data_IF_940511246620
#
_entry.id   IF_940511246620
#
_cell.length_a   1.000
_cell.length_b   1.000
_cell.length_c   1.000
_cell.angle_alpha   90.00
_cell.angle_beta   90.00
_cell.angle_gamma   90.00
#
_symmetry.space_group_name_H-M   'P 1'
#
loop_
_entity.id
_entity.type
_entity.pdbx_description
1 polymer ?
#
# COMPACT_ATOMS: atom_id res chain seq x y z
N UNK A 1 10.36 0.11 30.29
CA UNK A 1 9.58 -0.07 30.03
C UNK A 1 9.32 -1.15 28.82
N UNK A 2 9.17 -2.49 28.73
CA UNK A 2 9.20 -3.19 28.24
C UNK A 2 8.03 -3.75 27.01
N UNK A 3 8.47 -3.03 25.99
CA UNK A 3 7.28 -3.31 24.97
C UNK A 3 6.60 -4.80 25.02
N UNK A 4 6.08 -5.07 25.94
CA UNK A 4 5.79 -6.41 25.41
C UNK A 4 6.27 -7.22 23.88
N UNK A 5 6.46 -8.05 23.69
CA UNK A 5 6.22 -8.57 21.87
C UNK A 5 4.95 -9.06 22.16
N UNK A 6 3.91 -8.06 21.74
CA UNK A 6 2.69 -8.16 20.70
C UNK A 6 3.33 -9.14 19.27
N UNK A 7 3.11 -10.36 19.07
CA UNK A 7 2.57 -11.28 17.94
C UNK A 7 2.42 -10.20 16.90
N UNK A 8 3.23 -8.95 16.72
CA UNK A 8 2.45 -8.04 15.60
C UNK A 8 2.55 -8.30 14.28
N UNK A 9 1.31 -9.14 13.75
CA UNK A 9 0.71 -9.48 12.66
C UNK A 9 0.80 -8.29 11.31
N UNK A 10 2.14 -7.53 11.33
CA UNK A 10 2.00 -5.96 10.41
C UNK A 10 1.81 -6.49 8.60
N UNK A 11 1.37 -5.86 8.06
CA UNK A 11 0.99 -6.49 6.28
C UNK A 11 2.04 -4.54 6.06
N UNK A 12 2.78 -4.82 5.01
CA UNK A 12 3.03 -3.75 3.87
C UNK A 12 2.44 -3.59 2.93
N UNK A 13 1.84 -2.77 2.80
CA UNK A 13 1.16 -2.13 1.79
C UNK A 13 2.05 -0.77 0.26
N UNK A 14 1.76 -1.55 -0.88
CA UNK A 14 2.37 -0.58 -1.28
C UNK A 14 1.83 -0.17 -2.55
N UNK A 15 1.69 1.09 -3.01
CA UNK A 15 1.39 1.75 -4.58
C UNK A 15 2.56 2.24 -5.03
N UNK A 16 3.01 1.41 -5.98
CA UNK A 16 4.31 1.20 -6.46
C UNK A 16 4.08 1.91 -8.12
N UNK A 17 5.34 3.08 -7.86
CA UNK A 17 5.24 4.09 -9.07
C UNK A 17 6.91 4.58 -8.47
N UNK A 18 7.12 5.03 -10.11
CA UNK A 18 9.32 5.64 -10.33
C UNK A 18 8.78 6.96 -9.32
N UNK A 19 7.99 7.72 -9.84
CA UNK A 19 8.05 9.14 -9.54
C UNK A 19 7.46 9.08 -7.84
N UNK A 20 6.31 8.71 -7.57
CA UNK A 20 5.92 8.36 -6.40
C UNK A 20 5.73 7.53 -6.00
N UNK A 21 6.50 6.70 -4.60
CA UNK A 21 5.39 5.34 -4.60
C UNK A 21 5.22 5.53 -2.98
N UNK A 22 3.71 5.18 -2.74
CA UNK A 22 3.26 5.77 -1.42
C UNK A 22 3.19 4.15 -0.92
N UNK A 23 3.41 3.91 0.80
CA UNK A 23 3.47 2.83 1.17
C UNK A 23 3.00 2.99 2.93
N UNK A 24 1.87 2.04 3.07
CA UNK A 24 1.49 2.13 4.53
C UNK A 24 1.70 0.61 5.40
N UNK A 25 1.90 0.72 6.40
CA UNK A 25 1.98 -0.34 7.54
C UNK A 25 0.61 -0.42 8.27
N UNK A 26 0.05 -1.55 8.26
CA UNK A 26 -1.25 -1.56 8.89
C UNK A 26 -1.00 -3.45 9.72
N UNK A 27 -1.45 -3.03 11.31
CA UNK A 27 -2.01 -4.19 11.60
C UNK A 27 -3.13 -5.24 11.14
N UNK A 28 -2.59 -5.89 10.67
CA UNK A 28 -3.50 -6.62 10.71
C UNK A 28 -4.66 -7.36 11.37
N UNK A 29 -4.82 -7.91 12.52
CA UNK A 29 -6.02 -7.71 13.57
C UNK A 29 -6.36 -6.59 13.76
N UNK A 30 -6.32 -5.53 14.29
CA UNK A 30 -6.61 -4.34 14.50
C UNK A 30 -6.94 -3.55 13.58
N UNK A 31 -6.68 -3.71 12.11
CA UNK A 31 -6.33 -2.80 11.16
C UNK A 31 -6.11 -1.33 11.80
N UNK A 32 -5.08 -1.04 12.51
CA UNK A 32 -4.53 0.26 13.10
C UNK A 32 -3.79 0.57 11.77
N UNK A 33 -3.49 2.16 11.64
CA UNK A 33 -2.13 2.34 11.11
C UNK A 33 -1.38 3.12 11.33
N UNK A 34 -0.47 2.15 11.22
CA UNK A 34 0.95 1.82 12.33
C UNK A 34 2.22 2.79 11.71
N UNK A 35 2.30 2.76 10.25
CA UNK A 35 3.24 3.62 9.80
C UNK A 35 2.38 4.21 8.44
N UNK A 36 2.54 5.40 7.59
CA UNK A 36 2.36 5.72 6.40
C UNK A 36 3.55 6.26 5.88
N UNK A 37 3.87 6.88 4.38
CA UNK A 37 4.72 7.71 3.75
C UNK A 37 4.93 7.21 2.32
N UNK A 38 5.53 8.51 1.85
CA UNK A 38 5.83 7.70 0.36
C UNK A 38 7.54 8.42 -0.52
N UNK A 39 7.65 7.53 -0.79
CA UNK A 39 9.01 7.84 -1.37
C UNK A 39 8.95 8.98 -2.68
N UNK A 40 9.96 9.80 -2.86
CA UNK A 40 9.47 10.75 -4.15
C UNK A 40 10.88 10.62 -4.66
N UNK A 41 10.50 10.43 -5.90
CA UNK A 41 12.45 10.39 -6.81
C UNK A 41 12.03 11.57 -7.95
N UNK A 42 13.12 11.98 -8.62
CA UNK A 42 13.08 12.87 -9.80
C UNK A 42 13.78 12.24 -11.10
N UNK A 43 13.28 12.73 -12.40
CA UNK A 43 13.98 12.31 -13.65
C UNK A 43 14.95 12.87 -13.67
N UNK A 44 16.18 13.62 -12.79
CA UNK A 44 17.36 13.83 -12.90
C UNK A 44 18.17 12.72 -12.53
N UNK A 45 18.14 11.54 -11.81
CA UNK A 45 18.50 10.15 -11.95
C UNK A 45 18.27 9.45 -12.60
N UNK A 46 19.16 8.11 -12.71
CA UNK A 46 18.71 7.12 -13.58
C UNK A 46 17.81 6.47 -13.35
N UNK A 47 17.30 6.13 -13.80
CA UNK A 47 15.69 4.74 -13.86
C UNK A 47 16.24 3.81 -12.56
N UNK A 48 17.52 3.22 -12.76
CA UNK A 48 17.52 2.04 -12.18
C UNK A 48 18.15 2.66 -10.92
N UNK A 49 18.65 3.83 -10.70
CA UNK A 49 19.22 4.60 -9.10
C UNK A 49 18.21 4.41 -8.37
N UNK A 50 16.32 5.47 -9.25
CA UNK A 50 15.89 5.98 -8.17
C UNK A 50 14.87 4.25 -7.97
N UNK A 51 14.97 3.14 -8.86
CA UNK A 51 14.41 1.80 -8.33
C UNK A 51 15.03 1.46 -7.33
N UNK A 52 16.47 1.36 -7.15
CA UNK A 52 17.25 0.79 -6.51
C UNK A 52 17.03 1.16 -5.04
N UNK A 53 16.72 2.91 -4.56
CA UNK A 53 16.57 4.13 -3.94
C UNK A 53 14.63 3.03 -3.44
N UNK A 54 13.87 3.31 -3.97
CA UNK A 54 12.74 3.01 -3.73
C UNK A 54 12.66 1.39 -3.13
N UNK A 55 13.43 0.55 -3.10
CA UNK A 55 13.43 -1.05 -3.09
C UNK A 55 14.31 -0.90 -1.48
N UNK A 56 14.92 -0.60 -1.82
CA UNK A 56 16.10 0.13 -0.04
C UNK A 56 14.93 0.78 0.65
N UNK A 57 14.42 1.61 0.48
CA UNK A 57 13.49 2.38 1.28
C UNK A 57 12.42 1.57 1.77
N UNK A 58 11.51 0.71 0.84
CA UNK A 58 10.60 -0.09 1.21
C UNK A 58 10.99 -1.25 2.29
N UNK A 59 12.12 -2.03 1.74
CA UNK A 59 12.84 -2.94 2.53
C UNK A 59 13.32 -2.85 3.57
N UNK A 60 14.13 -1.24 4.47
CA UNK A 60 14.21 -0.79 5.42
C UNK A 60 12.89 -0.90 6.11
N UNK A 61 11.74 -0.57 5.71
CA UNK A 61 10.34 -0.07 6.52
C UNK A 61 9.89 -1.71 6.58
N UNK A 62 9.72 -2.59 5.81
CA UNK A 62 9.61 -3.93 5.96
C UNK A 62 10.01 -4.61 7.42
N UNK A 63 11.98 -4.74 7.37
CA UNK A 63 12.47 -4.76 7.87
C UNK A 63 11.93 -4.35 9.88
N UNK A 64 12.34 -3.09 9.56
CA UNK A 64 12.31 -1.94 11.15
C UNK A 64 10.68 -2.80 11.84
N UNK A 65 9.52 -2.82 10.85
CA UNK A 65 8.43 -3.39 11.24
C UNK A 65 8.23 -4.98 11.72
N UNK A 66 9.16 -5.48 11.10
CA UNK A 66 9.18 -7.15 10.87
C UNK A 66 7.42 -7.33 10.66
N UNK A 67 7.30 -6.73 9.18
CA UNK A 67 5.89 -7.42 8.35
C UNK A 67 6.21 -8.80 7.69
N UNK A 68 4.99 -9.15 7.78
CA UNK A 68 4.95 -10.94 7.14
C UNK A 68 4.45 -10.78 5.62
N UNK A 69 3.75 -9.99 5.68
CA UNK A 69 3.25 -10.03 3.89
C UNK A 69 3.63 -8.14 3.26
N UNK A 70 3.57 -8.44 1.80
CA UNK A 70 3.69 -7.41 1.17
C UNK A 70 2.67 -7.01 0.16
N UNK A 71 1.43 -6.21 0.35
CA UNK A 71 0.83 -6.18 -0.85
C UNK A 71 0.87 -5.36 -1.72
N UNK A 72 0.49 -5.68 -3.04
CA UNK A 72 0.95 -4.42 -4.24
C UNK A 72 -0.30 -4.42 -5.34
N UNK A 73 -0.48 -3.25 -5.26
CA UNK A 73 -1.87 -3.52 -6.77
C UNK A 73 -1.38 -3.65 -7.96
N UNK A 74 -2.08 -4.85 -8.42
CA UNK A 74 -1.96 -5.08 -9.46
C UNK A 74 -1.89 -3.74 -10.82
N UNK A 75 -1.35 -4.15 -11.52
CA UNK A 75 -1.19 -3.27 -12.74
C UNK A 75 -2.00 -3.11 -14.21
N UNK A 76 -2.89 -2.47 -14.19
CA UNK A 76 -3.09 -1.86 -14.96
C UNK A 76 -3.08 -1.53 -16.47
N UNK A 77 -3.33 -2.56 -17.69
CA UNK A 77 -2.80 -1.87 -19.19
C UNK A 77 -3.69 -0.78 -19.98
N UNK A 78 -4.40 0.01 -19.31
CA UNK A 78 -4.95 1.29 -19.76
C UNK A 78 -3.87 2.27 -20.04
N UNK A 79 -2.92 2.49 -19.81
CA UNK A 79 -1.58 3.35 -19.92
C UNK A 79 -0.89 3.51 -20.67
N UNK A 80 -0.18 4.31 -21.67
CA UNK A 80 0.66 4.02 -22.70
C UNK A 80 1.76 3.45 -22.13
N UNK A 81 2.33 2.81 -23.68
CA UNK A 81 3.38 1.67 -23.51
C UNK A 81 4.62 2.11 -22.31
N UNK A 82 4.97 3.32 -22.23
CA UNK A 82 6.21 3.75 -21.50
C UNK A 82 6.00 3.81 -20.16
N UNK A 83 4.83 4.87 -19.70
CA UNK A 83 4.70 4.42 -18.15
C UNK A 83 4.06 2.86 -17.56
N UNK A 84 3.25 1.76 -18.65
CA UNK A 84 2.77 0.58 -18.10
C UNK A 84 4.61 -0.30 -17.99
N UNK A 85 5.18 0.02 -19.11
CA UNK A 85 7.02 -0.38 -18.73
C UNK A 85 7.37 0.01 -17.40
N UNK A 86 7.74 1.17 -16.85
CA UNK A 86 8.15 1.87 -15.93
C UNK A 86 7.72 1.48 -14.51
N UNK A 87 6.34 1.20 -14.64
CA UNK A 87 5.30 0.39 -13.95
C UNK A 87 5.80 -1.01 -13.24
N UNK A 88 5.72 -1.38 -14.74
CA UNK A 88 6.08 -3.38 -14.74
C UNK A 88 7.32 -3.39 -14.15
N UNK A 89 8.49 -2.33 -14.38
CA UNK A 89 10.13 -2.49 -13.80
C UNK A 89 10.02 -2.40 -12.45
N UNK A 90 9.67 -1.21 -12.10
CA UNK A 90 8.98 -1.01 -10.44
C UNK A 90 8.42 -2.20 -9.51
N UNK A 91 7.52 -2.84 -10.04
CA UNK A 91 6.85 -3.81 -9.73
C UNK A 91 7.58 -4.85 -9.83
N UNK A 92 8.26 -5.32 -10.47
CA UNK A 92 9.60 -6.19 -10.66
C UNK A 92 10.15 -6.32 -9.88
N UNK A 93 10.82 -4.93 -9.75
CA UNK A 93 12.02 -5.18 -8.75
C UNK A 93 11.84 -5.49 -7.14
N UNK A 94 10.98 -4.69 -7.12
CA UNK A 94 10.10 -5.10 -5.85
C UNK A 94 9.59 -6.44 -5.36
N UNK A 95 8.91 -7.12 -6.27
CA UNK A 95 8.84 -8.44 -5.95
C UNK A 95 10.10 -9.59 -6.31
N UNK A 96 10.71 -9.01 -7.00
CA UNK A 96 12.38 -9.79 -7.08
C UNK A 96 12.55 -9.99 -5.75
N UNK A 97 13.12 -8.70 -5.02
CA UNK A 97 13.95 -8.34 -3.98
C UNK A 97 12.85 -8.91 -2.43
N UNK A 98 12.28 -8.80 -2.45
CA UNK A 98 10.77 -9.14 -1.38
C UNK A 98 11.07 -10.82 -1.15
N UNK A 99 10.41 -11.38 -3.15
CA UNK A 99 10.80 -12.89 -3.03
C UNK A 99 11.93 -13.42 -2.70
N UNK A 100 12.87 -12.88 -3.07
CA UNK A 100 14.26 -13.49 -2.72
C UNK A 100 14.59 -13.41 -1.06
N UNK A 101 13.91 -12.48 -0.39
CA UNK A 101 13.87 -12.45 1.09
C UNK A 101 12.93 -12.99 1.90
N UNK A 102 12.11 -14.21 1.24
CA UNK A 102 10.91 -14.97 1.87
C UNK A 102 9.88 -14.56 2.03
N UNK A 103 9.07 -12.73 1.62
CA UNK A 103 8.23 -12.34 2.30
C UNK A 103 7.15 -13.06 1.58
N UNK A 104 5.99 -12.81 2.64
CA UNK A 104 4.66 -13.20 1.24
C UNK A 104 4.38 -12.31 0.78
N UNK A 105 3.79 -12.54 -0.57
CA UNK A 105 3.67 -11.40 -1.36
C UNK A 105 2.31 -11.57 -2.21
N UNK A 106 1.27 -10.78 -2.17
CA UNK A 106 0.17 -10.93 -2.97
C UNK A 106 0.06 -9.62 -3.85
N UNK A 107 -1.11 -10.01 -4.69
CA UNK A 107 -1.75 -8.81 -5.58
C UNK A 107 -3.16 -8.83 -5.58
N UNK A 108 -3.22 -7.27 -5.67
CA UNK A 108 -5.13 -6.90 -5.62
C UNK A 108 -5.11 -6.43 -7.05
N UNK A 109 -5.93 -6.96 -7.61
CA UNK A 109 -6.85 -5.81 -8.88
C UNK A 109 -7.49 -4.70 -8.11
N UNK A 110 -6.80 -3.44 -8.76
CA UNK A 110 -7.74 -2.37 -8.42
C UNK A 110 -9.65 -1.79 -8.25
N UNK A 111 -9.91 -3.12 -8.66
CA UNK A 111 -11.89 -3.28 -9.00
C UNK A 111 -11.51 -4.22 -7.34
N UNK A 112 -10.78 -5.04 -6.96
CA UNK A 112 -11.19 -5.69 -5.38
C UNK A 112 -10.69 -5.30 -4.51
N UNK A 113 -9.79 -3.92 -4.66
CA UNK A 113 -9.19 -2.99 -3.73
C UNK A 113 -10.18 -2.33 -3.42
N UNK A 114 -10.92 -1.76 -4.11
CA UNK A 114 -12.19 -1.00 -3.73
C UNK A 114 -13.64 -1.47 -3.25
N UNK A 115 -13.60 -2.80 -3.54
CA UNK A 115 -15.27 -3.93 -3.66
C UNK A 115 -14.67 -3.77 -1.73
N UNK A 116 -13.35 -4.54 -1.25
CA UNK A 116 -12.60 -5.19 -0.52
C UNK A 116 -12.55 -3.96 0.79
N UNK A 117 -12.50 -2.80 -0.36
CA UNK A 117 -11.93 -1.73 0.83
C UNK A 117 -13.24 -0.67 1.24
N UNK A 118 -14.38 -1.04 0.54
CA UNK A 118 -16.11 -1.05 0.79
C UNK A 118 -16.27 0.51 0.20
N UNK A 119 -16.06 0.61 -1.12
CA UNK A 119 -16.07 1.60 -1.85
C UNK A 119 -16.95 1.04 -3.02
N UNK A 120 -17.20 0.32 -2.99
CA UNK A 120 -17.94 -0.92 -4.87
C UNK A 120 -16.72 -0.40 -5.54
N UNK A 121 -16.52 -1.61 -6.64
CA UNK A 121 -15.44 -1.78 -7.62
C UNK A 121 -15.25 -0.50 -8.23
N UNK A 122 -16.38 -0.13 -8.63
CA UNK A 122 -15.95 1.31 -10.10
C UNK A 122 -15.87 2.46 -9.25
N UNK A 123 -15.39 2.76 -7.90
CA UNK A 123 -15.14 3.78 -7.11
C UNK A 123 -14.43 4.94 -7.49
N UNK A 124 -14.76 6.36 -7.84
CA UNK A 124 -13.56 7.14 -8.24
C UNK A 124 -12.79 7.55 -6.82
N UNK A 125 -10.99 7.77 -7.12
CA UNK A 125 -10.32 7.87 -6.26
C UNK A 125 -10.59 9.02 -5.04
N UNK A 126 -11.12 9.89 -5.05
CA UNK A 126 -11.63 10.80 -4.65
C UNK A 126 -12.81 10.18 -3.55
N UNK A 127 -13.84 9.21 -3.44
CA UNK A 127 -14.62 8.46 -2.76
C UNK A 127 -13.52 7.74 -2.02
N UNK A 128 -12.47 6.80 -2.42
CA UNK A 128 -11.33 6.08 -1.55
C UNK A 128 -10.51 6.85 -0.60
N UNK A 129 -10.22 8.12 -0.88
CA UNK A 129 -9.71 8.97 0.01
C UNK A 129 -10.50 9.61 0.65
N UNK A 130 -11.38 9.85 0.67
CA UNK A 130 -12.45 10.33 1.91
C UNK A 130 -12.87 9.29 2.56
N UNK A 131 -13.14 7.73 2.25
CA UNK A 131 -13.80 6.92 3.19
C UNK A 131 -12.20 6.74 4.39
N UNK A 132 -10.53 6.59 3.76
CA UNK A 132 -9.67 6.71 4.25
C UNK A 132 -9.37 7.72 5.53
N UNK A 133 -9.88 9.18 5.13
CA UNK A 133 -10.24 10.06 5.76
C UNK A 133 -11.16 9.73 6.93
N UNK A 134 -12.47 9.37 6.77
CA UNK A 134 -13.26 8.80 8.03
C UNK A 134 -13.01 7.49 8.11
N UNK A 135 -12.20 6.74 8.30
CA UNK A 135 -11.20 5.54 8.69
C UNK A 135 -10.98 5.68 9.86
N UNK A 136 -9.77 6.38 9.57
CA UNK A 136 -8.54 7.30 10.21
C UNK A 136 -8.57 8.52 10.97
N UNK A 137 -9.43 9.31 11.52
CA UNK A 137 -10.14 10.68 11.36
C UNK A 137 -9.18 11.09 12.62
N UNK A 138 -8.72 10.18 13.39
CA UNK A 138 -8.09 10.50 14.31
C UNK A 138 -6.66 10.10 14.79
N UNK A 139 -6.50 9.08 13.40
CA UNK A 139 -5.01 8.97 12.75
C UNK A 139 -3.99 10.04 12.75
N UNK A 140 -3.05 10.56 13.92
CA UNK A 140 -2.26 11.84 14.31
C UNK A 140 -1.37 11.86 12.41
N UNK A 141 -0.83 10.38 12.51
CA UNK A 141 0.13 10.63 11.12
C UNK A 141 -0.19 11.13 10.17
N UNK A 142 -2.02 10.76 9.83
CA UNK A 142 -2.50 11.24 8.35
C UNK A 142 -2.68 12.06 8.61
N UNK A 143 -3.72 12.83 9.70
CA UNK A 143 -3.38 14.41 10.19
C UNK A 143 -2.24 15.40 9.27
N UNK A 144 -1.02 15.00 9.45
CA UNK A 144 -0.31 15.55 9.10
C UNK A 144 0.11 15.46 7.44
N UNK A 145 -0.46 14.29 7.05
CA UNK A 145 -0.38 14.38 5.43
C UNK A 145 -1.40 15.35 4.90
N UNK A 146 -2.46 15.53 5.82
CA UNK A 146 -3.49 16.33 4.87
C UNK A 146 -4.63 16.07 4.73
N UNK A 147 -6.19 16.26 4.36
CA UNK A 147 -7.32 15.98 4.24
C UNK A 147 -7.17 15.77 2.25
N UNK A 148 -7.85 14.68 1.94
CA UNK A 148 -7.52 15.11 0.54
C UNK A 148 -8.33 15.74 0.13
N UNK A 149 -9.30 16.62 0.17
CA UNK A 149 -10.23 17.88 0.21
C UNK A 149 -9.35 19.29 -0.45
N UNK A 150 -8.51 19.29 -0.31
CA UNK A 150 -7.69 20.04 -0.86
C UNK A 150 -7.19 20.05 -2.19
N UNK A 151 -7.36 20.70 -3.38
CA UNK A 151 -7.20 20.76 -4.80
C UNK A 151 -5.53 20.88 -5.02
N UNK A 152 -4.77 21.62 -4.06
CA UNK A 152 -3.24 21.42 -3.81
C UNK A 152 -2.74 20.31 -3.50
N UNK A 153 -3.38 19.77 -2.45
CA UNK A 153 -2.85 18.69 -1.77
C UNK A 153 -3.22 17.45 -2.65
N UNK A 154 -4.17 17.18 -3.41
CA UNK A 154 -4.81 16.16 -4.40
C UNK A 154 -3.84 15.34 -5.19
N UNK A 155 -2.61 15.54 -5.41
CA UNK A 155 -1.80 14.95 -6.19
C UNK A 155 -0.48 14.99 -5.24
N UNK A 156 -0.37 15.13 -4.45
CA UNK A 156 1.21 15.60 -3.00
C UNK A 156 0.51 13.71 -2.03
N UNK A 157 -0.65 13.60 -2.00
CA UNK A 157 -1.20 12.54 -1.07
C UNK A 157 -2.24 11.70 -1.55
N UNK A 158 -2.35 11.54 -2.67
CA UNK A 158 -3.42 10.25 -3.60
C UNK A 158 -2.18 8.97 -3.11
N UNK A 159 -1.34 8.67 -4.01
CA UNK A 159 -0.02 7.44 -3.22
C UNK A 159 -0.36 6.97 -2.36
N UNK A 160 -0.12 7.75 -0.79
CA UNK A 160 -0.70 7.27 0.42
C UNK A 160 -1.96 6.51 0.44
N UNK A 161 -2.83 7.11 -0.03
CA UNK A 161 -4.28 6.80 0.45
C UNK A 161 -4.66 5.83 -0.13
N UNK A 162 -3.93 5.76 -1.48
CA UNK A 162 -3.99 4.44 -2.14
C UNK A 162 -3.24 3.23 -1.75
N UNK A 163 -1.92 3.40 -1.02
CA UNK A 163 -1.43 2.40 -0.10
C UNK A 163 -2.41 2.47 1.12
N UNK A 164 -2.82 2.96 1.45
CA UNK A 164 -3.76 2.58 2.71
C UNK A 164 -4.51 1.66 2.22
N UNK A 165 -5.76 1.91 1.46
CA UNK A 165 -6.86 0.78 0.79
C UNK A 165 -6.31 0.01 0.44
N UNK A 166 -5.69 -0.47 -0.13
CA UNK A 166 -4.14 -1.57 -0.46
C UNK A 166 -4.58 -2.53 0.90
N UNK A 167 -3.81 -2.26 1.51
CA UNK A 167 -3.64 -3.23 2.98
C UNK A 167 -4.83 -3.05 3.77
N UNK A 168 -5.70 -2.08 3.81
CA UNK A 168 -7.11 -2.55 4.33
C UNK A 168 -7.69 -3.24 3.51
N UNK A 169 -7.68 -3.55 2.40
CA UNK A 169 -8.60 -4.15 1.57
C UNK A 169 -8.07 -5.69 1.41
N UNK A 170 -6.93 -5.92 1.81
CA UNK A 170 -6.21 -7.11 1.76
C UNK A 170 -6.61 -7.72 3.22
N UNK A 171 -6.80 -6.92 3.89
CA UNK A 171 -6.91 -7.51 5.09
C UNK A 171 -8.50 -8.10 5.40
N UNK A 172 -9.25 -7.20 4.89
CA UNK A 172 -11.08 -7.37 4.97
C UNK A 172 -11.26 -8.86 3.96
N UNK A 173 -10.71 -8.68 2.92
CA UNK A 173 -10.42 -9.82 2.22
C UNK A 173 -10.21 -11.06 2.57
N UNK A 174 -9.06 -10.95 3.24
CA UNK A 174 -8.29 -12.24 4.04
C UNK A 174 -9.29 -12.63 5.07
N UNK A 175 -10.12 -11.72 6.32
CA UNK A 175 -10.57 -12.14 7.38
C UNK A 175 -12.15 -12.64 6.70
N UNK A 176 -12.94 -12.17 5.90
CA UNK A 176 -13.56 -12.63 4.94
C UNK A 176 -13.81 -14.44 4.32
N UNK A 177 -12.55 -14.14 3.77
CA UNK A 177 -12.56 -15.76 3.17
C UNK A 177 -11.98 -16.73 4.08
N UNK A 178 -11.47 -16.33 5.29
CA UNK A 178 -11.52 -17.31 6.72
C UNK A 178 -12.58 -17.99 7.14
N UNK A 179 -13.62 -16.70 7.34
CA UNK A 179 -15.22 -16.62 7.74
C UNK A 179 -15.92 -17.74 6.68
N UNK A 180 -15.51 -17.87 5.54
CA UNK A 180 -16.68 -18.59 4.63
C UNK A 180 -15.84 -19.79 4.51
N UNK A 181 -14.61 -20.12 4.86
CA UNK A 181 -14.06 -21.54 5.05
C UNK A 181 -14.21 -22.58 6.08
N UNK A 182 -14.76 -21.35 7.06
CA UNK A 182 -15.00 -22.31 8.02
C UNK A 182 -16.42 -23.06 8.85
N UNK A 183 -17.26 -21.63 7.57
CA UNK A 183 -19.00 -22.31 7.67
C UNK A 183 -18.75 -23.18 6.77
N UNK A 184 -17.72 -24.17 5.79
CA UNK A 184 -18.21 -24.93 5.14
C UNK A 184 -17.07 -26.60 5.74
N UNK A 185 -17.06 -26.33 6.87
CA UNK A 185 -16.37 -27.26 8.13
C UNK A 185 -17.88 -27.98 8.85
#
# INVERSE_FOLDING_TARGET
>A
MDIEQRNNNFVLAIDPALSTTGYAVIDFDTEELVYLNKFVTTNKIPQDERMNRIINQLFQVAKKYSVKNIILEDGFLGVNARTALQLATVRGGVIGVFNFNKYAITHMLPSEIRKHFGCGGNAKKELVAEKVCELYTDNEKLKIVGPYSNKQNKNKTSDIYDAISIGVAFIRFTKESMRDGTANE
#
